data_IF_863524328639
#
_entry.id   IF_863524328639
#
_cell.length_a   1.000
_cell.length_b   1.000
_cell.length_c   1.000
_cell.angle_alpha   90.00
_cell.angle_beta   90.00
_cell.angle_gamma   90.00
#
_symmetry.space_group_name_H-M   'P 1'
#
loop_
_entity.id
_entity.type
_entity.pdbx_description
1 polymer ?
#
# COMPACT_ATOMS: atom_id res chain seq x y z
N UNK A 1 8.74 19.16 30.09
CA UNK A 1 7.63 18.80 28.95
C UNK A 1 8.21 18.18 27.85
N UNK A 2 9.81 17.80 27.58
CA UNK A 2 10.42 17.18 26.64
C UNK A 2 10.41 15.86 27.00
N UNK A 3 10.34 15.62 27.88
CA UNK A 3 10.37 13.74 28.44
C UNK A 3 9.13 13.29 28.02
N UNK A 4 7.58 13.77 28.39
CA UNK A 4 6.29 13.19 28.01
C UNK A 4 5.95 13.12 26.60
N UNK A 5 6.20 14.37 25.83
CA UNK A 5 6.45 14.11 24.68
C UNK A 5 7.00 13.13 24.28
N UNK A 6 8.35 13.13 24.39
CA UNK A 6 9.35 11.41 23.93
C UNK A 6 8.63 10.62 24.08
N UNK A 7 8.37 10.40 25.41
CA UNK A 7 7.32 8.71 25.75
C UNK A 7 6.37 8.98 24.85
N UNK A 8 5.34 9.51 24.32
CA UNK A 8 3.95 9.61 23.76
C UNK A 8 4.63 9.60 22.88
N UNK A 9 5.67 9.77 21.59
CA UNK A 9 5.98 9.48 20.22
C UNK A 9 6.26 7.87 20.25
N UNK A 10 6.80 7.26 21.25
CA UNK A 10 7.68 6.29 21.12
C UNK A 10 6.80 5.41 21.24
N UNK A 11 5.26 5.64 22.21
CA UNK A 11 4.67 4.61 22.73
C UNK A 11 3.38 4.61 21.11
N UNK A 12 3.44 5.35 20.39
CA UNK A 12 2.45 5.48 19.43
C UNK A 12 3.71 4.71 18.30
N UNK A 13 4.70 5.32 18.30
CA UNK A 13 5.48 4.19 17.28
C UNK A 13 5.69 2.58 17.45
N UNK A 14 5.62 2.07 18.62
CA UNK A 14 5.51 0.54 19.32
C UNK A 14 4.14 0.62 18.66
N UNK A 15 3.13 0.91 19.15
CA UNK A 15 1.59 1.04 18.82
C UNK A 15 1.50 0.59 17.42
N UNK A 16 2.13 1.34 16.54
CA UNK A 16 2.24 1.38 14.86
C UNK A 16 2.78 0.03 14.05
N UNK A 17 3.83 -0.25 15.29
CA UNK A 17 4.84 -1.31 14.57
C UNK A 17 3.75 -2.96 14.93
N UNK A 18 3.18 -2.80 15.95
CA UNK A 18 2.32 -4.16 16.70
C UNK A 18 1.62 -4.03 15.91
N UNK A 19 0.59 -3.05 15.22
CA UNK A 19 -0.57 -2.96 14.06
C UNK A 19 0.24 -3.40 13.03
N UNK A 20 1.08 -3.34 12.49
CA UNK A 20 2.08 -3.41 11.35
C UNK A 20 2.07 -5.30 11.45
N UNK A 21 2.54 -5.44 12.37
CA UNK A 21 2.99 -6.97 12.66
C UNK A 21 1.47 -8.29 12.30
N UNK A 22 0.46 -6.85 12.90
CA UNK A 22 -0.91 -8.01 12.96
C UNK A 22 -1.48 -7.73 11.64
N UNK A 23 -1.36 -6.61 10.76
CA UNK A 23 -1.65 -6.38 9.04
C UNK A 23 -0.57 -7.14 8.77
N UNK A 24 0.22 -7.44 8.43
CA UNK A 24 1.00 -8.17 7.80
C UNK A 24 0.69 -9.81 7.97
N UNK A 25 0.45 -9.97 9.13
CA UNK A 25 -0.16 -11.53 9.30
C UNK A 25 -1.54 -12.18 8.60
N UNK A 26 -2.30 -10.85 7.99
CA UNK A 26 -3.28 -10.93 7.12
C UNK A 26 -3.28 -10.96 5.67
N UNK A 27 -1.59 -11.14 5.20
CA UNK A 27 -1.20 -11.69 3.60
C UNK A 27 -1.57 -13.09 3.56
N UNK A 28 -2.32 -13.36 2.51
CA UNK A 28 -1.61 -14.66 1.77
C UNK A 28 -0.42 -15.00 2.19
N UNK A 29 -0.98 -16.21 2.86
CA UNK A 29 0.28 -17.51 2.79
C UNK A 29 -0.07 -18.48 1.70
N UNK A 30 0.74 -18.27 0.30
CA UNK A 30 0.51 -19.62 -0.42
C UNK A 30 1.47 -20.84 0.16
N UNK A 31 0.52 -21.52 0.64
CA UNK A 31 1.30 -22.95 0.51
C UNK A 31 1.80 -23.63 -0.19
N UNK A 32 3.30 -24.50 0.51
CA UNK A 32 4.52 -24.65 -0.65
C UNK A 32 3.51 -25.87 -1.47
N UNK A 33 2.50 -26.87 -0.82
CA UNK A 33 1.75 -27.77 -1.97
C UNK A 33 1.24 -26.96 -3.22
N UNK A 34 0.52 -26.31 -2.94
CA UNK A 34 -0.17 -25.34 -4.21
C UNK A 34 1.08 -25.11 -4.99
N UNK A 35 1.85 -24.40 -4.75
CA UNK A 35 3.36 -23.90 -5.39
C UNK A 35 4.00 -25.41 -6.45
N UNK A 36 3.62 -26.91 -6.26
CA UNK A 36 4.05 -27.48 -7.02
C UNK A 36 3.14 -27.61 -8.38
N UNK A 37 2.13 -27.34 -8.62
CA UNK A 37 1.75 -27.33 -10.20
C UNK A 37 0.85 -25.78 -10.69
N UNK A 38 1.57 -24.80 -9.98
CA UNK A 38 1.53 -23.01 -10.41
C UNK A 38 2.85 -22.59 -10.71
N UNK A 39 2.84 -21.87 -11.85
CA UNK A 39 4.43 -21.41 -12.30
C UNK A 39 4.02 -19.42 -11.40
N UNK A 40 3.01 -19.31 -10.47
CA UNK A 40 2.81 -18.36 -10.13
C UNK A 40 3.52 -17.91 -8.95
N UNK A 41 4.55 -16.49 -8.82
CA UNK A 41 5.60 -16.35 -7.81
C UNK A 41 5.63 -16.63 -6.53
N UNK A 42 5.69 -17.17 -5.85
CA UNK A 42 6.55 -17.18 -4.57
C UNK A 42 5.31 -15.52 -3.70
N UNK A 43 4.39 -15.77 -3.60
CA UNK A 43 3.80 -14.65 -2.64
C UNK A 43 4.70 -14.81 -1.54
N UNK A 44 5.68 -13.59 -1.22
CA UNK A 44 6.53 -13.96 -0.01
C UNK A 44 5.84 -12.30 1.09
N UNK A 45 6.22 -12.54 2.18
CA UNK A 45 5.99 -11.44 3.03
C UNK A 45 7.41 -11.64 3.84
N UNK A 46 8.47 -10.49 3.98
CA UNK A 46 9.50 -10.92 4.77
C UNK A 46 10.43 -9.96 5.45
N UNK A 47 10.40 -9.41 6.53
CA UNK A 47 10.71 -7.73 7.53
C UNK A 47 12.18 -7.74 6.94
N UNK A 48 12.67 -6.04 6.45
CA UNK A 48 13.73 -6.31 6.03
C UNK A 48 13.65 -4.62 5.92
N UNK A 49 14.21 -4.26 6.84
CA UNK A 49 14.75 -3.10 7.20
C UNK A 49 15.51 -1.88 6.33
N UNK A 50 14.97 -1.27 5.49
CA UNK A 50 15.10 -0.22 4.37
C UNK A 50 15.71 1.43 4.96
N UNK A 51 16.63 1.64 4.43
CA UNK A 51 16.98 3.24 5.47
C UNK A 51 15.62 4.21 4.89
N UNK A 52 15.81 4.97 5.43
CA UNK A 52 14.51 6.14 5.48
C UNK A 52 15.10 6.60 4.04
N UNK A 53 16.64 7.15 3.88
CA UNK A 53 17.02 8.00 2.59
C UNK A 53 16.49 7.21 2.00
N UNK A 54 16.49 6.11 1.02
CA UNK A 54 16.25 5.44 -0.26
C UNK A 54 14.59 6.00 -0.15
N UNK A 55 13.54 5.83 0.89
CA UNK A 55 12.09 6.16 0.44
C UNK A 55 11.91 7.49 0.29
N UNK A 56 12.69 8.59 0.92
CA UNK A 56 12.64 10.14 0.77
C UNK A 56 13.41 10.36 -0.78
N UNK A 57 14.48 9.62 -1.75
CA UNK A 57 14.49 10.24 -2.91
C UNK A 57 12.84 9.47 -3.79
N UNK A 58 12.03 8.17 -3.37
CA UNK A 58 10.82 8.38 -4.08
C UNK A 58 10.17 9.23 -4.09
N UNK A 59 10.07 9.86 -2.64
CA UNK A 59 8.78 10.70 -2.12
C UNK A 59 9.32 12.17 -2.92
N UNK A 60 10.45 12.23 -2.85
CA UNK A 60 10.71 13.23 -3.70
C UNK A 60 10.91 13.64 -5.32
N UNK A 61 10.68 12.60 -5.60
CA UNK A 61 10.76 11.97 -7.22
C UNK A 61 9.13 12.33 -7.44
N UNK A 62 7.88 12.10 -6.52
CA UNK A 62 6.95 12.11 -6.65
C UNK A 62 6.43 13.61 -6.04
N UNK A 63 7.45 13.69 -5.63
CA UNK A 63 6.23 15.17 -4.86
C UNK A 63 5.30 15.19 -4.31
N UNK A 64 5.86 14.31 -2.89
CA UNK A 64 4.39 13.91 -2.25
C UNK A 64 5.31 13.57 -0.55
N UNK A 65 4.35 13.00 0.14
CA UNK A 65 4.89 12.83 1.45
C UNK A 65 4.26 11.60 1.67
N UNK A 66 4.21 10.04 1.90
CA UNK A 66 3.13 9.04 2.12
C UNK A 66 2.89 9.30 3.10
N UNK A 67 1.31 8.60 3.91
CA UNK A 67 1.08 8.24 5.02
C UNK A 67 1.87 7.36 5.60
N UNK A 68 1.96 8.12 6.97
CA UNK A 68 3.09 7.63 8.54
C UNK A 68 3.31 6.21 8.45
N UNK A 69 2.16 5.72 8.65
CA UNK A 69 1.87 3.86 8.90
C UNK A 69 2.35 3.44 7.60
N UNK A 70 1.90 3.95 6.23
CA UNK A 70 2.08 3.51 4.85
C UNK A 70 4.10 3.39 4.82
N UNK A 71 4.40 4.47 4.72
CA UNK A 71 6.07 4.84 5.48
C UNK A 71 6.60 3.37 5.63
N UNK A 72 5.93 3.11 7.03
CA UNK A 72 6.73 2.36 7.92
C UNK A 72 6.51 0.66 7.33
N UNK A 73 5.17 0.56 6.54
CA UNK A 73 5.25 -0.55 6.08
C UNK A 73 5.85 -0.86 5.01
N UNK A 74 6.66 0.46 4.02
CA UNK A 74 7.28 0.22 2.83
C UNK A 74 9.29 0.08 3.61
N UNK A 75 9.13 0.54 4.55
CA UNK A 75 10.45 0.87 5.21
C UNK A 75 11.10 -0.65 5.99
N UNK A 76 9.83 -1.19 6.77
CA UNK A 76 9.72 -2.76 7.63
C UNK A 76 9.64 -3.98 6.36
N UNK A 77 8.65 -3.82 6.03
CA UNK A 77 8.35 -4.75 5.10
C UNK A 77 8.58 -5.39 3.81
N UNK A 78 9.24 -6.02 2.67
CA UNK A 78 8.96 -6.87 1.30
C UNK A 78 8.11 -7.62 1.58
N UNK A 79 7.15 -7.58 0.16
CA UNK A 79 6.28 -8.58 -0.35
C UNK A 79 6.12 -8.20 -1.69
N UNK A 80 5.16 -8.87 -2.54
CA UNK A 80 5.00 -9.14 -3.40
C UNK A 80 3.18 -8.55 -3.71
N UNK A 81 2.28 -8.80 -4.68
CA UNK A 81 1.28 -8.74 -4.54
C UNK A 81 -0.03 -9.23 -2.87
N UNK A 82 0.12 -8.25 -2.09
CA UNK A 82 -0.73 -8.85 -0.90
C UNK A 82 -2.14 -8.78 -1.17
N UNK A 83 -2.73 -9.93 -1.92
CA UNK A 83 -4.28 -9.67 -1.69
C UNK A 83 -4.99 -10.00 -0.79
N UNK A 84 -5.93 -8.70 0.14
CA UNK A 84 -6.41 -8.72 1.18
C UNK A 84 -7.87 -8.49 1.08
N UNK A 85 -8.57 -9.39 0.15
CA UNK A 85 -9.90 -9.59 0.03
C UNK A 85 -10.67 -8.44 -1.06
N UNK A 86 -10.87 -7.53 0.06
CA UNK A 86 -11.34 -6.22 -0.63
C UNK A 86 -10.45 -5.24 -1.66
N UNK A 87 -9.29 -5.10 -1.40
CA UNK A 87 -8.24 -4.58 -2.24
C UNK A 87 -6.77 -5.22 -2.10
N UNK A 88 -5.88 -5.37 -3.08
CA UNK A 88 -4.14 -6.04 -2.91
C UNK A 88 -3.66 -4.76 -2.76
N UNK A 89 -2.51 -4.62 -2.28
CA UNK A 89 -1.55 -4.03 -2.71
C UNK A 89 -0.33 -4.05 -3.50
N UNK A 90 0.02 -2.52 -3.86
CA UNK A 90 0.95 -2.91 -5.01
C UNK A 90 2.45 -3.61 -4.25
N UNK A 91 2.98 -4.53 -5.03
CA UNK A 91 4.01 -4.99 -4.90
C UNK A 91 5.52 -3.95 -3.93
N UNK A 92 6.16 -4.57 -3.00
CA UNK A 92 7.19 -4.16 -2.35
C UNK A 92 8.08 -5.12 -2.39
N UNK A 93 8.79 -5.58 -3.65
CA UNK A 93 9.34 -6.34 -3.86
C UNK A 93 10.76 -6.26 -3.40
N UNK A 94 11.75 -7.16 -3.16
CA UNK A 94 12.89 -7.64 -2.30
C UNK A 94 13.77 -6.62 -3.31
N UNK A 95 14.97 -5.70 -2.32
CA UNK A 95 15.78 -4.80 -3.34
C UNK A 95 16.60 -4.32 -2.40
N UNK A 96 17.55 -3.82 -1.95
CA UNK A 96 18.45 -2.82 -1.20
C UNK A 96 17.77 -1.53 -1.47
N UNK A 97 17.19 -0.95 -2.24
CA UNK A 97 16.50 0.03 -2.56
C UNK A 97 14.58 -0.09 -2.88
N UNK A 98 13.96 0.67 -3.09
CA UNK A 98 12.57 1.23 -3.65
C UNK A 98 12.32 1.25 -4.90
N UNK A 99 13.31 0.72 -5.75
CA UNK A 99 13.27 0.52 -7.71
C UNK A 99 12.59 -0.45 -7.97
N UNK A 100 12.07 -1.26 -7.46
CA UNK A 100 11.25 -2.35 -7.73
C UNK A 100 10.19 -1.75 -7.62
N UNK A 101 9.13 -0.96 -6.34
CA UNK A 101 8.46 -0.45 -6.03
C UNK A 101 7.81 0.27 -6.74
N UNK A 102 9.05 1.51 -6.96
CA UNK A 102 9.03 2.90 -7.89
C UNK A 102 8.10 2.44 -9.72
N UNK A 103 9.07 1.09 -10.06
CA UNK A 103 8.45 0.41 -11.46
C UNK A 103 6.79 0.06 -11.49
N UNK A 104 6.16 -0.32 -10.09
CA UNK A 104 5.28 -0.43 -9.64
C UNK A 104 4.12 0.82 -9.54
N UNK A 105 4.43 2.17 -9.33
CA UNK A 105 3.32 2.56 -9.10
C UNK A 105 3.32 3.54 -10.73
N UNK A 106 4.88 3.87 -11.34
CA UNK A 106 4.61 4.19 -12.82
C UNK A 106 4.61 2.89 -13.84
N UNK A 107 4.35 1.85 -13.32
CA UNK A 107 3.89 0.85 -14.41
C UNK A 107 3.19 1.23 -15.51
N UNK A 108 2.09 1.86 -15.19
CA UNK A 108 0.81 1.92 -16.20
C UNK A 108 0.84 3.21 -16.89
N UNK A 109 1.14 3.87 -17.57
CA UNK A 109 1.63 4.99 -18.70
C UNK A 109 0.09 5.72 -18.98
N UNK A 110 -0.81 5.01 -18.93
CA UNK A 110 -2.04 5.29 -19.07
C UNK A 110 -2.77 5.71 -17.89
N UNK A 111 -2.73 5.00 -17.03
CA UNK A 111 -3.29 5.31 -15.52
C UNK A 111 -2.18 6.44 -15.03
N UNK A 112 -1.17 6.25 -14.90
CA UNK A 112 -0.24 7.06 -13.55
C UNK A 112 -0.21 8.78 -14.03
N UNK A 113 -0.39 8.99 -15.41
CA UNK A 113 -0.23 10.35 -15.89
C UNK A 113 -1.85 11.47 -15.41
N UNK A 114 -2.69 10.39 -15.40
CA UNK A 114 -4.14 11.30 -15.14
C UNK A 114 -4.15 11.03 -13.39
N UNK A 115 -3.74 10.16 -12.85
CA UNK A 115 -3.73 9.59 -11.45
C UNK A 115 -3.04 11.56 -10.51
N UNK A 116 -1.82 10.85 -11.28
CA UNK A 116 -0.26 12.08 -10.91
C UNK A 116 -1.11 13.53 -10.97
N UNK A 117 -1.52 14.21 -11.96
CA UNK A 117 -2.49 15.16 -12.67
C UNK A 117 -3.67 15.70 -11.25
N UNK A 118 -4.12 14.85 -10.92
CA UNK A 118 -4.97 15.00 -9.94
C UNK A 118 -4.69 14.40 -8.56
N UNK A 119 -3.60 14.69 -8.83
CA UNK A 119 -2.27 14.69 -7.25
C UNK A 119 -2.95 13.22 -6.32
N UNK A 120 -3.20 11.80 -7.04
CA UNK A 120 -3.35 10.50 -6.72
C UNK A 120 -2.63 9.75 -6.48
N UNK A 121 -1.84 8.76 -5.63
CA UNK A 121 -0.82 8.08 -5.88
C UNK A 121 -1.15 6.68 -5.56
N UNK A 122 -1.42 5.71 -6.39
CA UNK A 122 -2.00 4.25 -6.45
C UNK A 122 -0.60 3.46 -5.07
N UNK A 123 -1.67 3.25 -4.61
CA UNK A 123 -0.38 1.95 -3.46
C UNK A 123 -1.42 0.54 -3.70
N UNK A 124 -2.44 0.56 -4.16
CA UNK A 124 -3.25 -0.66 -4.70
C UNK A 124 -4.06 -0.78 -5.52
N UNK A 125 -4.85 -1.96 -5.92
CA UNK A 125 -5.92 -2.25 -6.68
C UNK A 125 -7.00 -3.02 -5.99
N UNK A 126 -8.16 -2.80 -6.62
CA UNK A 126 -9.32 -3.91 -6.40
C UNK A 126 -8.99 -5.08 -6.01
N UNK A 127 -9.58 -5.98 -5.03
CA UNK A 127 -9.09 -6.89 -4.73
C UNK A 127 -10.08 -8.02 -5.64
N UNK A 128 -9.44 -9.22 -6.04
CA UNK A 128 -10.11 -10.27 -6.45
C UNK A 128 -10.59 -10.11 -8.01
N UNK A 129 -10.92 -10.64 -9.08
CA UNK A 129 -11.22 -10.75 -10.01
C UNK A 129 -10.61 -9.99 -11.06
N UNK A 130 -9.06 -9.90 -10.79
CA UNK A 130 -8.52 -9.37 -12.14
C UNK A 130 -8.90 -7.69 -12.51
N UNK A 131 -9.24 -7.18 -11.63
CA UNK A 131 -9.78 -5.97 -12.20
C UNK A 131 -8.75 -4.45 -11.47
N UNK A 132 -8.63 -3.60 -12.19
CA UNK A 132 -7.46 -2.74 -12.71
C UNK A 132 -8.12 -1.59 -12.13
N UNK A 133 -9.25 -1.32 -11.28
CA UNK A 133 -9.53 -0.15 -10.23
C UNK A 133 -8.42 0.33 -9.31
N UNK A 134 -7.54 1.08 -9.29
CA UNK A 134 -6.61 2.09 -8.49
C UNK A 134 -7.36 2.52 -7.39
N UNK A 135 -6.92 1.40 -6.53
CA UNK A 135 -7.07 2.33 -4.98
C UNK A 135 -5.66 3.57 -4.71
N UNK A 136 -6.05 4.80 -4.30
CA UNK A 136 -5.18 6.02 -4.39
C UNK A 136 -5.05 6.23 -2.89
N UNK A 137 -4.27 7.10 -2.69
CA UNK A 137 -4.19 8.27 -1.91
C UNK A 137 -4.77 9.14 -2.12
N UNK A 138 -5.43 10.14 -2.16
CA UNK A 138 -5.71 11.27 -2.24
C UNK A 138 -5.09 12.80 -1.45
N UNK A 139 -4.33 12.84 -1.87
CA UNK A 139 -3.12 13.99 -1.44
C UNK A 139 -3.83 15.05 -1.03
N UNK A 140 -4.70 15.13 -1.91
CA UNK A 140 -5.42 16.84 -1.78
C UNK A 140 -6.32 16.65 -0.26
N UNK A 141 -6.93 15.49 0.21
CA UNK A 141 -7.63 15.54 1.15
C UNK A 141 -7.15 14.63 2.48
N UNK A 142 -6.39 14.81 2.90
CA UNK A 142 -5.77 14.04 3.98
C UNK A 142 -4.91 12.67 3.75
N UNK A 143 -4.83 12.42 2.91
CA UNK A 143 -4.68 10.82 2.63
C UNK A 143 -5.72 9.65 2.59
N UNK A 144 -7.26 10.37 2.26
CA UNK A 144 -8.27 9.64 2.33
C UNK A 144 -8.03 8.42 1.02
N UNK A 145 -8.37 7.19 1.40
CA UNK A 145 -8.36 6.10 0.93
C UNK A 145 -9.46 5.55 -0.19
N UNK A 146 -9.23 6.11 -1.56
CA UNK A 146 -10.52 6.11 -2.71
C UNK A 146 -10.12 5.02 -3.70
N UNK A 147 -11.12 4.49 -4.14
CA UNK A 147 -11.11 3.64 -5.72
C UNK A 147 -12.19 4.34 -6.69
N UNK A 148 -11.25 4.30 -8.02
CA UNK A 148 -11.34 5.08 -8.98
C UNK A 148 -11.65 3.79 -10.14
N UNK A 149 -12.73 4.25 -10.93
CA UNK A 149 -13.09 3.36 -11.90
C UNK A 149 -11.96 3.26 -12.68
N UNK A 150 -11.20 2.48 -13.28
CA UNK A 150 -9.68 2.22 -14.25
C UNK A 150 -10.43 3.09 -15.86
N UNK A 151 -11.89 2.26 -16.55
CA UNK A 151 -12.14 2.72 -17.45
C UNK A 151 -12.39 3.82 -17.80
N UNK A 152 -12.93 4.71 -16.41
CA UNK A 152 -13.15 6.50 -16.98
C UNK A 152 -11.84 6.80 -16.98
N UNK A 153 -10.60 6.40 -16.84
CA UNK A 153 -9.68 6.50 -16.77
C UNK A 153 -8.64 6.76 -18.27
N UNK A 154 -8.85 5.37 -18.19
CA UNK A 154 -8.51 5.01 -19.50
C UNK A 154 -9.27 5.29 -21.37
N UNK A 155 -10.13 5.30 -21.10
CA UNK A 155 -11.62 5.91 -21.85
C UNK A 155 -11.61 7.13 -22.11
N UNK A 156 -11.51 7.89 -21.09
CA UNK A 156 -12.08 8.70 -21.27
C UNK A 156 -11.18 9.82 -20.14
N UNK A 157 -10.15 9.66 -19.36
CA UNK A 157 -9.22 10.51 -18.95
C UNK A 157 -10.09 11.16 -17.68
N UNK A 158 -11.40 10.80 -17.37
CA UNK A 158 -11.72 11.07 -16.32
C UNK A 158 -11.62 10.42 -14.82
N UNK A 159 -11.64 10.87 -14.06
CA UNK A 159 -11.89 10.54 -12.82
C UNK A 159 -13.34 10.39 -11.76
N UNK A 160 -13.80 8.92 -11.58
CA UNK A 160 -14.97 8.51 -11.53
C UNK A 160 -14.80 7.92 -9.82
N UNK A 161 -15.41 8.53 -8.75
CA UNK A 161 -14.99 7.29 -7.87
C UNK A 161 -15.93 6.50 -7.40
N UNK A 162 -15.67 5.24 -7.28
CA UNK A 162 -16.76 4.33 -7.25
C UNK A 162 -16.61 4.26 -5.83
N UNK A 163 -15.69 4.13 -4.74
CA UNK A 163 -15.77 4.15 -3.27
C UNK A 163 -14.77 5.03 -2.49
N UNK A 164 -14.79 5.63 -1.58
CA UNK A 164 -14.57 5.50 -0.24
C UNK A 164 -14.02 4.62 0.64
N UNK A 165 -12.95 3.81 0.87
CA UNK A 165 -12.60 3.02 1.48
C UNK A 165 -12.37 3.11 3.02
N UNK A 166 -11.55 4.25 3.19
CA UNK A 166 -11.02 4.27 4.39
C UNK A 166 -10.65 6.07 5.15
N UNK A 167 -10.96 6.68 5.80
CA UNK A 167 -10.15 8.31 5.95
C UNK A 167 -8.95 8.41 6.24
N UNK A 168 -8.36 7.04 6.47
CA UNK A 168 -6.69 7.46 6.72
C UNK A 168 -6.33 5.38 6.60
N UNK A 169 -4.36 5.24 5.98
CA UNK A 169 -4.72 3.85 6.21
C UNK A 169 -4.22 3.19 7.09
N UNK A 170 -4.26 3.95 8.39
CA UNK A 170 -4.38 3.27 9.67
C UNK A 170 -6.04 2.77 9.56
N UNK A 171 -7.22 3.19 9.60
CA UNK A 171 -8.41 3.18 9.60
C UNK A 171 -8.65 1.63 8.39
N UNK A 172 -8.04 1.72 7.25
CA UNK A 172 -7.97 0.68 6.31
C UNK A 172 -7.57 -0.91 7.05
N UNK A 173 -6.05 -0.29 7.29
CA UNK A 173 -5.24 -1.53 8.16
C UNK A 173 -6.11 -2.50 9.11
N UNK A 174 -6.57 -1.04 10.13
CA UNK A 174 -7.83 -1.46 11.22
C UNK A 174 -8.94 -2.65 11.11
N UNK A 175 -9.79 -2.35 9.69
CA UNK A 175 -10.81 -2.27 9.40
C UNK A 175 -10.06 -4.08 8.80
N UNK A 176 -9.00 -4.22 8.07
CA UNK A 176 -8.35 -5.28 7.30
C UNK A 176 -8.02 -6.54 8.09
N UNK A 177 -7.66 -5.95 9.21
CA UNK A 177 -7.26 -6.84 10.78
C UNK A 177 -8.85 -7.35 10.86
N UNK A 178 -9.61 -6.74 11.02
CA UNK A 178 -10.81 -7.32 11.98
C UNK A 178 -11.63 -8.62 10.83
N UNK A 179 -11.67 -7.50 9.58
CA UNK A 179 -12.32 -8.36 9.14
C UNK A 179 -11.22 -9.52 8.73
N UNK A 180 -10.18 -10.17 8.50
CA UNK A 180 -9.30 -11.09 8.95
C UNK A 180 -9.78 -12.07 9.92
N UNK A 181 -10.22 -11.67 11.11
CA UNK A 181 -10.81 -12.49 12.42
C UNK A 181 -11.72 -12.82 12.20
N UNK A 182 -12.53 -12.86 11.74
CA UNK A 182 -14.41 -13.06 11.41
C UNK A 182 -14.26 -14.14 10.33
N UNK A 183 -12.86 -14.77 9.43
CA UNK A 183 -12.88 -16.03 9.16
C UNK A 183 -12.56 -17.22 9.17
#
# INVERSE_FOLDING_TARGET
MVNAYRKDKLKTKAGELELLKQYVKTFPKYDEEFQKHTILPRSFVKEFITPETELVKIEKSLCITFPALYRRLLLTYRYDAADLDSYSLLPNPSGSDFNGFKQKIFYDKHLWPTLYQFKLIQFGKRGKYDNYDPICFDTRNKNTIVQFDHEEILCNRRLKVIRKLADSFEELVRKTIENASKL
#
